data_IF_680262369608
#
_entry.id   IF_680262369608
#
_cell.length_a   1.000
_cell.length_b   1.000
_cell.length_c   1.000
_cell.angle_alpha   90.00
_cell.angle_beta   90.00
_cell.angle_gamma   90.00
#
_symmetry.space_group_name_H-M   'P 1'
#
loop_
_entity.id
_entity.type
_entity.pdbx_description
1 polymer ?
#
# COMPACT_ATOMS: atom_id res chain seq x y z
N UNK A 1 -35.96 17.87 12.18
CA UNK A 1 -35.58 15.90 12.62
C UNK A 1 -33.98 16.40 13.48
N UNK A 2 -34.34 15.52 14.74
CA UNK A 2 -32.98 15.29 15.58
C UNK A 2 -32.37 14.73 14.88
N UNK A 3 -30.87 14.78 14.58
CA UNK A 3 -29.83 14.16 14.03
C UNK A 3 -29.55 12.91 15.07
N UNK A 4 -30.00 11.42 14.49
CA UNK A 4 -29.12 10.63 14.90
C UNK A 4 -27.39 10.54 15.44
N UNK A 5 -27.55 10.77 17.15
CA UNK A 5 -26.28 10.32 16.96
C UNK A 5 -25.73 8.96 17.23
N UNK A 6 -24.71 8.87 16.06
CA UNK A 6 -24.44 7.59 15.28
C UNK A 6 -23.13 6.72 16.32
N UNK A 7 -22.94 6.11 16.94
CA UNK A 7 -21.90 5.46 17.75
C UNK A 7 -20.52 5.65 17.16
N UNK A 8 -19.54 5.49 17.91
CA UNK A 8 -18.11 5.39 17.25
C UNK A 8 -17.99 3.76 17.67
N UNK A 9 -17.87 3.48 16.43
CA UNK A 9 -17.29 1.38 16.67
C UNK A 9 -16.21 1.60 17.69
N UNK A 10 -16.15 0.26 18.26
CA UNK A 10 -15.29 0.16 19.06
C UNK A 10 -13.73 -0.92 18.39
N UNK A 11 -13.36 -1.59 18.93
CA UNK A 11 -12.07 -2.30 17.83
C UNK A 11 -12.65 -3.74 17.95
N UNK A 12 -13.41 -4.06 19.07
CA UNK A 12 -14.06 -5.29 18.74
C UNK A 12 -15.06 -5.52 17.99
N UNK A 13 -16.00 -4.64 18.12
CA UNK A 13 -16.58 -4.73 16.96
C UNK A 13 -16.31 -3.71 15.44
N UNK A 14 -15.27 -3.43 15.00
CA UNK A 14 -14.63 -3.46 13.70
C UNK A 14 -13.72 -4.54 13.32
N UNK A 15 -13.42 -5.59 14.39
CA UNK A 15 -12.78 -6.81 13.62
C UNK A 15 -14.03 -7.60 13.48
N UNK A 16 -15.41 -7.56 14.37
CA UNK A 16 -16.33 -8.46 13.87
C UNK A 16 -17.38 -7.79 12.55
N UNK A 17 -17.22 -6.03 12.62
CA UNK A 17 -17.77 -6.14 10.52
C UNK A 17 -16.57 -6.54 10.01
N UNK A 18 -15.33 -6.61 10.08
CA UNK A 18 -14.50 -7.46 8.99
C UNK A 18 -15.00 -8.54 8.40
N UNK A 19 -15.42 -9.20 9.81
CA UNK A 19 -15.26 -10.78 9.23
C UNK A 19 -16.78 -10.72 8.60
N UNK A 20 -17.67 -9.89 8.60
CA UNK A 20 -19.25 -10.03 8.44
C UNK A 20 -19.55 -9.40 7.04
N UNK A 21 -18.53 -8.35 6.57
CA UNK A 21 -18.37 -8.06 5.09
C UNK A 21 -17.15 -9.06 4.26
N UNK A 22 -16.96 -9.70 4.89
CA UNK A 22 -15.76 -11.02 4.11
C UNK A 22 -16.93 -12.33 4.21
N UNK A 23 -17.98 -12.07 4.62
CA UNK A 23 -19.18 -13.08 4.23
C UNK A 23 -20.10 -12.40 3.50
N UNK A 24 -20.13 -10.96 3.03
CA UNK A 24 -20.75 -10.38 1.92
C UNK A 24 -22.13 -9.99 2.67
N UNK A 25 -22.28 -10.02 3.65
CA UNK A 25 -23.52 -9.42 4.51
C UNK A 25 -23.81 -8.08 4.47
N UNK A 26 -25.25 -7.21 3.68
CA UNK A 26 -24.98 -5.92 2.96
C UNK A 26 -24.97 -5.03 3.96
N UNK A 27 -24.58 -3.97 3.80
CA UNK A 27 -23.77 -2.69 4.24
C UNK A 27 -24.87 -1.97 5.22
N UNK A 28 -25.76 -2.03 4.67
CA UNK A 28 -27.08 -1.60 5.09
C UNK A 28 -28.02 -2.47 6.48
N UNK A 29 -27.62 -3.40 6.44
CA UNK A 29 -28.03 -4.70 7.56
C UNK A 29 -26.59 -3.80 8.72
N UNK A 30 -25.47 -4.24 8.18
CA UNK A 30 -24.78 -3.65 9.13
C UNK A 30 -24.33 -2.49 9.73
N UNK A 31 -24.76 -1.26 9.12
CA UNK A 31 -25.23 -0.12 9.43
C UNK A 31 -26.28 -0.02 10.47
N UNK A 32 -27.08 -0.48 10.68
CA UNK A 32 -28.21 -1.03 11.54
C UNK A 32 -27.33 -1.60 12.83
N UNK A 33 -27.06 -2.52 12.32
CA UNK A 33 -26.91 -3.58 13.31
C UNK A 33 -25.36 -3.32 14.64
N UNK A 34 -24.80 -1.90 13.86
CA UNK A 34 -23.61 -1.19 14.62
C UNK A 34 -24.16 0.15 14.69
N UNK A 35 -25.30 0.45 14.62
CA UNK A 35 -26.12 1.84 14.86
C UNK A 35 -24.96 2.91 14.07
N UNK A 36 -24.45 2.79 13.31
CA UNK A 36 -23.58 3.57 12.83
C UNK A 36 -23.87 3.94 10.91
N UNK A 37 -23.52 4.88 10.34
CA UNK A 37 -23.83 5.09 9.11
C UNK A 37 -23.31 4.63 8.22
N UNK A 38 -23.66 4.20 6.86
CA UNK A 38 -23.39 3.24 5.76
C UNK A 38 -21.82 3.88 5.37
N UNK A 39 -21.35 5.12 5.41
CA UNK A 39 -20.76 5.67 4.95
C UNK A 39 -19.50 5.72 6.32
N UNK A 40 -20.05 5.07 7.54
CA UNK A 40 -18.88 5.13 8.26
C UNK A 40 -18.30 3.39 7.82
N UNK A 41 -18.97 2.71 7.38
CA UNK A 41 -19.06 1.30 7.00
C UNK A 41 -17.67 1.05 5.88
N UNK A 42 -18.26 2.05 5.37
CA UNK A 42 -17.69 2.48 3.33
C UNK A 42 -16.02 2.68 4.31
N UNK A 43 -16.28 3.62 4.68
CA UNK A 43 -14.53 4.29 5.64
C UNK A 43 -13.34 3.33 6.09
N UNK A 44 -14.11 2.29 6.96
CA UNK A 44 -13.73 1.03 7.54
C UNK A 44 -13.28 0.48 6.41
N UNK A 45 -14.06 -0.29 5.38
CA UNK A 45 -13.61 -1.19 4.43
C UNK A 45 -13.01 -0.44 3.51
N UNK A 46 -13.01 0.89 3.02
CA UNK A 46 -12.04 1.10 2.13
C UNK A 46 -10.51 1.50 2.99
N UNK A 47 -10.58 1.48 4.34
CA UNK A 47 -9.71 1.81 5.19
C UNK A 47 -8.66 0.56 4.91
N UNK A 48 -9.54 -0.48 5.09
CA UNK A 48 -9.06 -1.98 5.22
C UNK A 48 -8.08 -2.71 4.21
N UNK A 49 -9.23 -2.41 2.97
CA UNK A 49 -8.34 -2.50 1.61
C UNK A 49 -7.11 -1.57 1.37
N UNK A 50 -7.26 -0.90 1.94
CA UNK A 50 -6.15 0.23 1.62
C UNK A 50 -4.95 0.06 2.42
N UNK A 51 -5.13 -0.71 3.89
CA UNK A 51 -4.25 -1.32 4.22
C UNK A 51 -3.97 -2.37 4.03
N UNK A 52 -2.25 -3.08 3.27
CA UNK A 52 -2.12 -4.25 3.00
C UNK A 52 -1.85 -5.36 4.54
N UNK A 53 -2.32 -6.35 4.51
CA UNK A 53 -2.48 -7.54 5.43
C UNK A 53 -1.66 -8.07 6.22
N UNK A 54 -1.13 -7.16 7.64
CA UNK A 54 -0.52 -6.76 8.29
C UNK A 54 -0.69 -7.58 10.33
N UNK A 55 -2.14 -8.84 9.82
CA UNK A 55 -1.72 -9.94 10.81
C UNK A 55 -0.58 -10.99 10.55
N UNK A 56 0.26 -10.67 11.13
CA UNK A 56 1.38 -11.64 11.26
C UNK A 56 1.28 -12.62 12.10
N UNK A 57 0.47 -13.64 11.93
CA UNK A 57 -0.32 -14.82 12.27
C UNK A 57 1.05 -16.47 12.55
N UNK A 58 1.84 -16.49 12.30
CA UNK A 58 2.66 -17.46 12.01
C UNK A 58 3.78 -17.14 12.58
N UNK A 59 4.60 -18.20 13.26
CA UNK A 59 6.30 -18.09 14.08
C UNK A 59 6.96 -18.70 13.01
N UNK A 60 7.65 -18.39 12.78
CA UNK A 60 9.42 -19.70 12.81
C UNK A 60 10.54 -19.50 13.11
N UNK A 61 10.56 -20.39 14.28
CA UNK A 61 11.42 -20.36 14.55
C UNK A 61 12.86 -21.73 14.15
N UNK A 62 14.35 -20.92 14.00
CA UNK A 62 15.58 -21.97 13.34
C UNK A 62 16.88 -21.78 14.46
N UNK A 63 17.33 -22.63 15.16
CA UNK A 63 18.20 -22.55 15.60
C UNK A 63 19.71 -22.36 14.86
N UNK A 64 20.63 -21.23 15.06
CA UNK A 64 21.79 -21.01 14.18
C UNK A 64 22.51 -21.12 15.43
N UNK A 65 23.84 -20.88 14.70
CA UNK A 65 24.97 -20.72 15.95
C UNK A 65 25.38 -19.67 16.08
N UNK A 66 26.30 -19.66 17.70
CA UNK A 66 26.12 -17.66 18.19
C UNK A 66 26.71 -16.82 16.97
N UNK A 67 27.42 -16.95 15.96
CA UNK A 67 28.41 -16.95 15.24
C UNK A 67 27.64 -16.63 14.28
N UNK A 68 26.61 -17.12 13.62
CA UNK A 68 25.26 -16.84 12.77
C UNK A 68 24.10 -15.41 13.63
N UNK A 69 24.32 -15.68 14.71
CA UNK A 69 23.11 -15.16 15.16
C UNK A 69 24.10 -13.43 15.38
N UNK A 70 25.33 -13.59 15.94
CA UNK A 70 26.24 -12.25 16.24
C UNK A 70 25.67 -11.50 14.35
N UNK A 71 26.09 -12.04 13.62
CA UNK A 71 26.42 -11.27 12.13
C UNK A 71 24.68 -11.07 11.82
N UNK A 72 23.78 -11.85 12.02
CA UNK A 72 22.45 -11.15 12.16
C UNK A 72 22.34 -9.73 13.01
N UNK A 73 22.45 -9.99 14.18
CA UNK A 73 22.64 -8.73 15.42
C UNK A 73 23.65 -7.42 14.62
N UNK A 74 24.61 -7.74 13.86
CA UNK A 74 25.34 -6.77 13.02
C UNK A 74 24.56 -5.98 11.87
N UNK A 75 24.20 -7.04 10.94
CA UNK A 75 23.06 -6.14 10.05
C UNK A 75 21.96 -5.57 10.89
N UNK A 76 20.79 -6.52 11.36
CA UNK A 76 19.97 -5.49 12.04
C UNK A 76 20.33 -4.05 13.03
N UNK A 77 21.67 -4.00 13.16
CA UNK A 77 22.22 -2.48 13.89
C UNK A 77 22.30 -1.44 12.22
N UNK A 78 23.36 -1.77 11.74
CA UNK A 78 23.56 -1.52 9.80
C UNK A 78 21.89 -0.69 9.87
N UNK A 79 20.90 -1.58 9.79
CA UNK A 79 19.88 -1.25 8.43
C UNK A 79 18.64 -0.80 10.06
N UNK A 80 19.59 0.19 11.30
CA UNK A 80 18.30 0.25 12.45
C UNK A 80 17.02 -0.02 12.28
N UNK A 81 17.52 -1.45 12.24
CA UNK A 81 15.77 -2.26 12.13
C UNK A 81 16.16 -3.00 13.60
N UNK A 82 14.80 -3.87 13.77
CA UNK A 82 14.56 -4.91 14.61
C UNK A 82 15.49 -6.42 14.25
N UNK A 83 15.98 -7.24 15.30
CA UNK A 83 16.41 -8.41 14.41
C UNK A 83 15.36 -9.43 13.87
N UNK A 84 14.15 -9.41 14.42
CA UNK A 84 13.08 -10.11 13.64
C UNK A 84 12.36 -9.25 12.32
N UNK A 85 12.57 -8.13 12.52
CA UNK A 85 12.15 -7.51 11.11
C UNK A 85 13.44 -7.50 9.78
N UNK A 86 14.44 -7.18 10.48
CA UNK A 86 15.55 -7.72 9.75
C UNK A 86 15.60 -9.13 9.03
N UNK A 87 15.55 -10.32 9.52
CA UNK A 87 15.36 -11.95 9.33
C UNK A 87 13.98 -11.95 8.68
N UNK A 88 13.10 -11.06 8.64
CA UNK A 88 11.51 -11.25 7.91
C UNK A 88 12.30 -10.69 6.59
N UNK A 89 12.56 -9.58 6.27
CA UNK A 89 13.10 -8.71 5.59
C UNK A 89 13.98 -9.76 4.50
N UNK A 90 15.18 -10.18 5.18
CA UNK A 90 15.87 -11.15 4.34
C UNK A 90 15.01 -12.33 3.69
N UNK A 91 14.12 -12.80 4.48
CA UNK A 91 13.59 -14.02 4.24
C UNK A 91 12.58 -13.67 2.96
N UNK A 92 11.93 -12.72 3.02
CA UNK A 92 11.12 -12.26 2.01
C UNK A 92 11.37 -12.10 1.00
N UNK A 93 13.05 -11.38 0.92
CA UNK A 93 13.48 -10.85 0.12
C UNK A 93 14.22 -11.91 -0.95
N UNK A 94 14.52 -13.01 -0.28
CA UNK A 94 14.80 -14.18 -0.84
C UNK A 94 13.70 -14.90 -1.72
N UNK A 95 12.62 -15.17 -1.13
CA UNK A 95 11.83 -15.31 -1.58
C UNK A 95 10.89 -14.62 -3.07
N UNK A 96 11.60 -13.55 -3.35
CA UNK A 96 10.94 -12.54 -4.39
C UNK A 96 10.16 -12.26 -4.19
N UNK A 97 10.11 -11.96 -2.51
CA UNK A 97 8.73 -10.79 -2.35
C UNK A 97 9.35 -8.91 -2.41
N UNK A 98 8.89 -8.45 -2.71
CA UNK A 98 9.12 -7.27 -3.12
C UNK A 98 9.35 -6.39 -1.83
N UNK A 99 10.45 -6.08 -1.22
CA UNK A 99 10.22 -4.91 -0.32
C UNK A 99 11.00 -3.55 -0.92
N UNK A 100 10.18 -2.43 -1.12
CA UNK A 100 10.50 -1.10 -0.88
C UNK A 100 11.74 -0.81 -0.61
N UNK A 101 13.01 -0.73 -1.29
CA UNK A 101 14.35 0.13 -0.42
C UNK A 101 13.71 1.29 0.22
N UNK A 102 14.95 2.20 1.40
CA UNK A 102 14.71 3.62 1.65
C UNK A 102 14.64 4.52 0.64
N UNK A 103 15.98 4.89 0.27
CA UNK A 103 15.86 5.26 -1.19
C UNK A 103 14.57 5.17 -2.18
N UNK A 104 14.32 3.95 -2.23
CA UNK A 104 13.31 4.17 -3.40
C UNK A 104 11.53 4.76 -2.89
N UNK A 105 11.70 4.63 -1.07
CA UNK A 105 10.68 4.97 -0.45
C UNK A 105 10.27 6.98 -1.01
N UNK A 106 11.41 7.42 -1.12
CA UNK A 106 11.89 8.71 -1.32
C UNK A 106 11.28 9.32 -2.47
N UNK A 107 11.90 8.42 -3.83
CA UNK A 107 11.65 8.61 -5.40
C UNK A 107 9.81 8.38 -5.26
N UNK A 108 9.11 7.31 -4.57
CA UNK A 108 7.96 6.88 -4.99
C UNK A 108 7.22 7.75 -3.74
N UNK A 109 7.63 8.53 -2.73
CA UNK A 109 6.98 9.58 -1.95
C UNK A 109 6.96 10.87 -3.04
N UNK A 110 7.98 11.23 -3.50
CA UNK A 110 8.23 12.17 -4.53
C UNK A 110 6.94 12.22 -5.50
N UNK A 111 7.28 11.14 -6.57
CA UNK A 111 5.95 10.90 -7.26
C UNK A 111 4.44 11.12 -6.70
N UNK A 112 4.44 9.68 -5.69
CA UNK A 112 2.98 10.58 -4.86
C UNK A 112 2.60 11.94 -4.75
N UNK A 113 3.86 12.71 -4.09
CA UNK A 113 3.39 13.97 -4.09
C UNK A 113 2.91 14.41 -5.19
N UNK A 114 3.92 14.44 -6.14
CA UNK A 114 3.00 15.12 -7.54
C UNK A 114 2.13 14.54 -8.12
N UNK A 115 1.64 12.99 -8.53
CA UNK A 115 -0.17 12.82 -8.63
C UNK A 115 -0.46 13.36 -7.58
N UNK A 116 -0.69 13.74 -6.23
CA UNK A 116 -1.64 13.96 -5.40
C UNK A 116 -1.60 15.69 -5.87
N UNK A 117 -0.65 16.07 -6.30
CA UNK A 117 -1.11 17.68 -6.43
C UNK A 117 -1.89 17.74 -7.57
N UNK A 118 -1.57 16.82 -8.52
CA UNK A 118 -2.31 16.88 -9.85
C UNK A 118 -3.91 16.48 -9.78
N UNK A 119 -3.93 15.23 -8.83
CA UNK A 119 -5.38 15.20 -7.89
C UNK A 119 -5.83 15.80 -7.24
N UNK A 120 -5.93 16.73 -6.81
CA UNK A 120 -6.10 18.54 -6.25
C UNK A 120 -6.70 19.11 -7.63
N UNK A 121 -5.63 19.68 -8.63
CA UNK A 121 -5.84 20.50 -9.58
C UNK A 121 -7.28 20.22 -10.18
N UNK A 122 -7.22 18.67 -10.51
CA UNK A 122 -8.09 17.91 -10.96
C UNK A 122 -9.56 17.90 -10.26
N UNK A 123 -9.77 17.93 -8.98
CA UNK A 123 -10.51 17.56 -8.38
C UNK A 123 -11.24 19.67 -8.20
N UNK A 124 -10.48 20.29 -8.06
CA UNK A 124 -10.66 22.04 -8.27
C UNK A 124 -11.50 22.13 -9.79
N UNK A 125 -10.78 21.71 -11.02
CA UNK A 125 -11.60 22.07 -12.08
C UNK A 125 -12.42 21.17 -12.02
N UNK A 126 -12.89 19.69 -11.86
CA UNK A 126 -14.18 19.17 -11.80
C UNK A 126 -15.44 20.33 -10.78
N UNK A 127 -15.12 20.95 -9.76
CA UNK A 127 -16.03 21.65 -8.66
C UNK A 127 -16.14 22.89 -9.28
N UNK A 128 -15.19 23.55 -10.36
CA UNK A 128 -16.06 24.35 -10.85
C UNK A 128 -16.62 24.95 -12.16
N UNK A 129 -16.14 23.13 -13.06
CA UNK A 129 -17.36 22.84 -14.17
C UNK A 129 -18.82 22.31 -13.19
N UNK A 130 -18.66 21.71 -12.20
CA UNK A 130 -20.45 21.34 -11.77
C UNK A 130 -20.54 22.78 -10.98
N UNK A 131 -20.01 23.60 -10.54
CA UNK A 131 -20.89 25.09 -10.38
C UNK A 131 -21.15 25.60 -11.26
N UNK A 132 -20.45 25.86 -12.81
CA UNK A 132 -20.68 26.50 -13.43
C UNK A 132 -22.17 26.25 -14.26
N UNK A 133 -22.28 24.68 -14.56
CA UNK A 133 -23.41 23.64 -14.81
C UNK A 133 -24.41 23.52 -14.45
N UNK A 134 -24.31 24.20 -12.21
CA UNK A 134 -25.42 24.23 -11.37
C UNK A 134 -26.04 25.55 -11.80
N UNK A 135 -25.42 26.58 -12.43
CA UNK A 135 -25.89 28.21 -12.59
C UNK A 135 -25.98 28.14 -14.22
N UNK A 136 -26.34 27.05 -14.61
CA UNK A 136 -26.53 27.28 -16.05
C UNK A 136 -25.79 28.15 -16.96
N UNK A 137 -24.23 27.98 -16.49
CA UNK A 137 -22.71 28.59 -17.19
C UNK A 137 -22.68 27.51 -18.16
N UNK A 138 -22.17 28.34 -19.38
CA UNK A 138 -21.26 27.15 -20.28
C UNK A 138 -19.64 27.11 -19.44
N UNK A 139 -19.24 25.75 -19.68
CA UNK A 139 -18.12 25.38 -19.34
C UNK A 139 -16.96 25.72 -20.11
N UNK A 140 -16.03 26.56 -19.25
CA UNK A 140 -15.27 27.25 -20.34
C UNK A 140 -14.18 26.35 -21.23
N UNK A 141 -14.06 26.76 -21.86
CA UNK A 141 -12.70 25.46 -22.94
C UNK A 141 -11.64 25.45 -22.54
N UNK A 142 -10.98 26.62 -22.10
CA UNK A 142 -9.77 26.44 -21.16
C UNK A 142 -9.53 26.01 -20.57
N UNK A 143 -10.72 25.29 -19.07
CA UNK A 143 -10.92 24.23 -17.96
C UNK A 143 -11.10 23.22 -18.73
N UNK A 144 -11.39 23.07 -19.63
CA UNK A 144 -11.79 21.43 -20.73
C UNK A 144 -10.00 21.24 -20.95
N UNK A 145 -9.55 22.43 -21.32
CA UNK A 145 -8.19 21.94 -21.86
C UNK A 145 -7.04 21.37 -20.66
N UNK A 146 -7.49 22.11 -19.59
CA UNK A 146 -6.57 22.29 -18.56
C UNK A 146 -6.62 21.32 -17.89
N UNK A 147 -7.63 20.32 -17.68
CA UNK A 147 -8.25 19.19 -17.69
C UNK A 147 -7.75 18.05 -17.97
N UNK A 148 -7.91 17.92 -19.45
CA UNK A 148 -7.13 17.32 -20.72
C UNK A 148 -5.54 16.97 -20.35
N UNK A 149 -5.19 18.07 -19.89
CA UNK A 149 -3.66 18.27 -20.22
C UNK A 149 -3.40 17.54 -18.82
N UNK A 150 -4.12 17.84 -17.67
CA UNK A 150 -3.60 16.79 -15.95
C UNK A 150 -3.57 15.62 -16.31
N UNK A 151 -5.20 14.72 -16.95
CA UNK A 151 -5.17 13.60 -17.65
C UNK A 151 -4.47 13.16 -18.11
N UNK A 152 -3.51 13.66 -19.02
CA UNK A 152 -2.21 13.39 -19.77
C UNK A 152 -1.07 13.50 -18.96
N UNK A 153 -0.64 14.13 -18.15
CA UNK A 153 0.42 14.36 -17.34
C UNK A 153 -0.07 12.94 -16.06
N UNK A 154 -0.99 12.54 -15.75
CA UNK A 154 -1.23 11.65 -14.88
C UNK A 154 -0.73 10.15 -15.55
N UNK A 155 -1.28 10.23 -16.90
CA UNK A 155 -1.25 8.88 -17.89
C UNK A 155 0.55 8.63 -17.62
N UNK A 156 1.22 9.55 -18.51
CA UNK A 156 2.74 9.75 -18.07
C UNK A 156 3.57 9.54 -16.64
N UNK A 157 3.09 10.11 -15.24
CA UNK A 157 3.65 9.61 -14.27
C UNK A 157 3.75 7.88 -13.79
N UNK A 158 2.31 7.70 -14.29
CA UNK A 158 1.91 6.39 -14.22
C UNK A 158 2.92 5.19 -14.61
N UNK A 159 2.85 5.43 -16.22
CA UNK A 159 3.94 5.24 -16.59
C UNK A 159 5.53 4.71 -16.35
N UNK A 160 5.72 6.03 -15.62
CA UNK A 160 7.08 6.34 -15.57
C UNK A 160 6.97 5.19 -13.66
N UNK A 161 5.70 5.61 -12.95
CA UNK A 161 6.15 4.54 -11.96
C UNK A 161 6.14 3.16 -12.18
N UNK A 162 5.71 2.58 -13.02
CA UNK A 162 5.41 1.13 -14.07
C UNK A 162 7.04 0.49 -14.64
N UNK A 163 7.74 1.53 -15.34
CA UNK A 163 8.82 1.08 -15.63
C UNK A 163 9.53 0.85 -14.35
N UNK A 164 10.09 1.90 -13.53
CA UNK A 164 10.52 2.00 -12.47
C UNK A 164 10.37 0.47 -11.66
N UNK A 165 9.03 0.18 -11.65
CA UNK A 165 8.66 -0.59 -10.88
C UNK A 165 9.20 -2.06 -11.54
N UNK A 166 9.07 -2.55 -12.92
CA UNK A 166 9.36 -3.25 -13.70
C UNK A 166 11.00 -3.65 -13.91
N UNK A 167 11.52 -2.84 -14.11
CA UNK A 167 12.96 -2.77 -13.80
C UNK A 167 13.61 -2.95 -12.51
N UNK A 168 13.13 -2.50 -11.42
CA UNK A 168 13.57 -2.81 -10.17
C UNK A 168 12.95 -4.41 -10.10
N UNK A 169 12.18 -4.77 -10.36
CA UNK A 169 11.66 -6.40 -10.32
C UNK A 169 12.38 -7.15 -11.02
N UNK A 170 13.03 -6.75 -12.03
CA UNK A 170 13.86 -7.34 -12.92
C UNK A 170 15.44 -7.83 -12.14
N UNK A 171 16.27 -6.57 -11.80
CA UNK A 171 17.19 -6.45 -11.10
C UNK A 171 16.89 -7.42 -9.82
N UNK A 172 16.10 -7.13 -8.92
CA UNK A 172 15.91 -8.09 -7.61
C UNK A 172 16.23 -9.83 -8.33
N UNK A 173 14.87 -9.93 -9.06
CA UNK A 173 15.16 -11.45 -9.63
C UNK A 173 16.06 -12.13 -9.98
N UNK A 174 16.99 -11.02 -10.76
CA UNK A 174 18.60 -11.20 -11.13
C UNK A 174 19.44 -11.46 -10.26
N UNK A 175 19.72 -10.51 -8.63
CA UNK A 175 20.39 -10.52 -7.86
C UNK A 175 19.92 -12.20 -7.03
N UNK A 176 18.34 -12.48 -6.93
CA UNK A 176 18.13 -13.65 -6.00
C UNK A 176 18.37 -14.77 -6.79
N UNK A 177 18.18 -15.43 -8.15
CA UNK A 177 19.08 -15.85 -9.08
C UNK A 177 20.35 -16.39 -8.36
N UNK A 178 21.31 -15.42 -8.62
CA UNK A 178 22.87 -15.64 -8.22
C UNK A 178 22.79 -16.12 -6.41
N UNK A 179 21.79 -15.26 -5.96
CA UNK A 179 22.03 -15.78 -4.24
C UNK A 179 21.64 -17.53 -4.25
N UNK A 180 20.69 -18.00 -4.97
CA UNK A 180 20.29 -19.22 -5.35
C UNK A 180 21.30 -20.05 -5.94
N UNK A 181 21.50 -19.92 -6.74
CA UNK A 181 23.41 -20.54 -7.29
C UNK A 181 24.56 -20.55 -6.58
N UNK A 182 24.88 -19.28 -6.03
CA UNK A 182 25.65 -19.77 -4.88
C UNK A 182 25.32 -20.56 -3.31
N UNK A 183 23.78 -20.44 -3.28
CA UNK A 183 23.71 -21.86 -2.22
C UNK A 183 23.47 -22.63 -2.95
N UNK A 184 23.34 -23.28 -4.15
CA UNK A 184 23.20 -24.68 -4.50
C UNK A 184 24.67 -25.31 -5.21
N UNK A 185 25.39 -24.23 -5.28
CA UNK A 185 27.31 -24.92 -5.80
C UNK A 185 27.53 -24.86 -4.55
N UNK A 186 27.53 -24.28 -3.20
CA UNK A 186 27.64 -24.36 -1.84
C UNK A 186 27.49 -25.71 -1.41
N UNK A 187 26.54 -26.22 -1.69
CA UNK A 187 25.22 -27.36 -0.98
C UNK A 187 25.88 -28.67 -1.99
N UNK A 188 27.01 -28.61 -2.90
CA UNK A 188 27.21 -29.63 -3.79
C UNK A 188 28.84 -30.02 -3.16
N UNK A 189 29.55 -29.32 -2.34
CA UNK A 189 30.82 -29.55 -2.07
C UNK A 189 30.64 -31.02 -0.90
N UNK A 190 31.89 -31.96 -1.20
CA UNK A 190 31.43 -32.94 -0.36
C UNK A 190 32.58 -32.50 1.04
N UNK A 191 32.20 -32.95 2.14
CA UNK A 191 32.45 -33.05 3.23
C UNK A 191 33.94 -34.19 3.60
#
# INVERSE_FOLDING_TARGET
MPRRKFSRLTNAQKQALRGELDAKVPVTELAKKYGVSRRTIYNHKNRWDERLPQSRSKVLTVRVSAEDMERLDALARELDLSRADTARRVLLYAAGIYHIEPPEAGEIEALTKEVSAIGRNVNQAVRAMNTAVQRGQKIPRLLLDQLAHQLHQIARHNEEARSLMVRRGQRQRAHIDRVIDIMSNDAQKPY
#
